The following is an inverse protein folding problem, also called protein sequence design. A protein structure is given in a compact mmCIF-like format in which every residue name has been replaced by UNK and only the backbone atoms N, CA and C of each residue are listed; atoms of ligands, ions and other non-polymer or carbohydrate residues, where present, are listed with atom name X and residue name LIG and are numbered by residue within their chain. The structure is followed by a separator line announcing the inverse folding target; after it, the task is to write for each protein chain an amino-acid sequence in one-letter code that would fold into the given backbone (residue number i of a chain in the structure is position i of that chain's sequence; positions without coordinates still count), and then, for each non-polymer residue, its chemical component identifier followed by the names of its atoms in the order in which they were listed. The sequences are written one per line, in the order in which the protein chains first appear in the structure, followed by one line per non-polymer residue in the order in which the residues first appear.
data_IF_004980217734
#
_entry.id   IF_004980217734
#
_cell.length_a   1.000
_cell.length_b   1.000
_cell.length_c   1.000
_cell.angle_alpha   90.00
_cell.angle_beta   90.00
_cell.angle_gamma   90.00
#
_symmetry.space_group_name_H-M   'P 1'
#
loop_
_entity.id
_entity.type
_entity.pdbx_description
1 polymer ?
#
# COMPACT_ATOMS: atom_id res chain seq x y z
N UNK A 1 4.02 -9.55 4.26
CA UNK A 1 2.64 -8.25 3.88
C UNK A 1 1.27 -9.41 4.92
N UNK A 2 0.89 -10.54 4.05
CA UNK A 2 0.04 -10.63 4.85
C UNK A 2 -0.21 -11.28 6.45
N UNK A 3 0.90 -11.76 6.87
CA UNK A 3 1.02 -12.02 8.46
C UNK A 3 0.89 -10.62 9.10
N UNK A 4 2.14 -9.46 8.60
CA UNK A 4 1.96 -8.02 8.80
C UNK A 4 0.58 -8.04 9.57
N UNK A 5 -0.54 -7.78 8.27
CA UNK A 5 -1.73 -7.26 8.37
C UNK A 5 -2.29 -7.75 9.17
N UNK A 6 -2.31 -8.95 9.64
CA UNK A 6 -2.70 -9.49 10.30
C UNK A 6 -2.47 -9.72 11.50
N UNK A 7 -1.16 -9.28 12.19
CA UNK A 7 -0.67 -8.68 13.53
C UNK A 7 -1.06 -7.85 13.54
N UNK A 8 -0.54 -6.71 12.77
CA UNK A 8 -1.08 -4.52 12.64
C UNK A 8 -2.69 -5.17 13.34
N UNK A 9 -3.60 -5.94 12.59
CA UNK A 9 -5.06 -6.10 13.03
C UNK A 9 -5.50 -6.27 14.67
N UNK A 10 -4.75 -6.81 15.10
CA UNK A 10 -4.60 -7.20 16.80
C UNK A 10 -4.12 -5.37 17.34
N UNK A 11 -4.09 -4.39 16.85
CA UNK A 11 -3.69 -3.37 17.49
C UNK A 11 -2.29 -3.26 18.20
N UNK A 12 -1.36 -4.43 17.74
CA UNK A 12 -0.20 -4.93 18.48
C UNK A 12 0.98 -3.49 17.53
N UNK A 13 1.92 -2.76 18.29
CA UNK A 13 2.77 -2.24 17.83
C UNK A 13 3.83 -2.74 16.96
N UNK A 14 4.41 -2.47 15.93
CA UNK A 14 5.24 -3.32 15.24
C UNK A 14 6.98 -3.06 15.78
N UNK A 15 8.20 -3.68 15.27
CA UNK A 15 8.87 -3.16 15.87
C UNK A 15 9.39 -2.34 15.21
N UNK A 16 10.02 -1.39 15.59
CA UNK A 16 10.58 0.28 14.98
C UNK A 16 11.75 0.00 13.83
N UNK A 17 12.71 -1.14 14.14
CA UNK A 17 13.82 -1.25 13.48
C UNK A 17 12.80 -2.50 11.68
N UNK A 18 12.62 -2.65 12.22
CA UNK A 18 11.18 -3.85 11.51
C UNK A 18 10.70 -2.73 10.15
N UNK A 19 10.02 -1.77 11.15
CA UNK A 19 8.96 -0.69 10.52
C UNK A 19 9.88 0.31 9.61
N UNK A 20 11.15 0.58 10.38
CA UNK A 20 12.47 1.53 9.40
C UNK A 20 12.83 0.50 8.41
N UNK A 21 13.19 -0.81 8.17
CA UNK A 21 13.82 -0.73 7.26
C UNK A 21 12.99 -1.17 6.39
N UNK A 22 11.63 -1.53 6.32
CA UNK A 22 10.54 -1.50 5.36
C UNK A 22 10.33 -0.47 4.41
N UNK A 23 10.49 0.78 5.31
CA UNK A 23 10.29 2.17 4.62
C UNK A 23 11.19 2.26 3.87
N UNK A 24 12.83 1.96 4.45
CA UNK A 24 13.90 2.20 3.77
C UNK A 24 13.80 1.48 2.23
N UNK A 25 13.76 0.22 2.06
CA UNK A 25 13.31 -0.76 1.02
C UNK A 25 11.94 -0.42 0.13
N UNK A 26 11.29 0.03 0.41
CA UNK A 26 10.15 0.57 -0.29
C UNK A 26 10.63 2.18 -1.25
N UNK A 27 11.10 2.91 -0.52
CA UNK A 27 11.96 4.57 -0.36
C UNK A 27 12.84 3.92 -2.05
N UNK A 28 13.90 3.04 -1.70
CA UNK A 28 14.77 2.84 -2.74
C UNK A 28 13.49 2.60 -3.97
N UNK A 29 12.75 1.64 -3.88
CA UNK A 29 12.49 0.81 -4.96
C UNK A 29 11.27 2.05 -5.51
N UNK A 30 10.49 2.89 -4.86
CA UNK A 30 9.96 4.29 -5.53
C UNK A 30 10.68 4.88 -5.79
N UNK A 31 11.85 5.08 -5.82
CA UNK A 31 12.98 6.31 -6.18
C UNK A 31 13.32 5.71 -7.93
N UNK A 32 13.29 4.73 -7.92
CA UNK A 32 13.71 3.99 -8.88
C UNK A 32 12.46 4.10 -10.27
N UNK A 33 11.70 4.44 -9.70
CA UNK A 33 10.36 4.29 -10.67
C UNK A 33 10.00 5.77 -11.52
N UNK A 34 9.63 5.23 -12.60
CA UNK A 34 8.75 6.73 -13.17
C UNK A 34 7.44 7.83 -13.04
N UNK A 35 7.55 8.70 -12.52
CA UNK A 35 6.58 9.73 -11.97
C UNK A 35 5.79 9.50 -13.04
N UNK A 36 5.84 9.09 -14.10
CA UNK A 36 4.54 8.79 -15.15
C UNK A 36 4.81 7.28 -15.30
N UNK A 37 4.05 5.69 -14.98
CA UNK A 37 4.14 4.81 -15.41
C UNK A 37 2.93 4.28 -16.54
N UNK A 38 3.78 3.25 -16.60
CA UNK A 38 2.84 2.45 -17.91
C UNK A 38 2.57 1.11 -17.57
N UNK A 39 0.76 0.93 -17.14
CA UNK A 39 1.08 -0.66 -16.91
C UNK A 39 -0.15 -1.36 -18.02
N UNK A 40 0.85 -2.32 -18.29
CA UNK A 40 0.11 -3.16 -19.57
C UNK A 40 -0.42 -3.94 -18.83
N UNK A 41 -2.34 -4.21 -19.12
CA UNK A 41 -2.52 -5.08 -18.60
C UNK A 41 -2.93 -6.28 -19.65
N UNK A 42 -2.58 -7.38 -19.41
CA UNK A 42 -2.65 -8.75 -20.52
C UNK A 42 -3.95 -9.05 -20.87
N UNK A 43 -4.29 -9.24 -22.06
CA UNK A 43 -5.72 -9.42 -22.62
C UNK A 43 -6.02 -10.80 -21.96
N UNK A 44 -7.29 -10.52 -20.90
CA UNK A 44 -7.84 -11.86 -20.26
C UNK A 44 -7.43 -11.66 -18.91
N UNK A 45 -6.46 -10.46 -18.33
CA UNK A 45 -6.14 -10.09 -17.00
C UNK A 45 -7.15 -9.17 -16.36
N UNK A 46 -6.86 -8.66 -15.15
CA UNK A 46 -7.41 -7.81 -14.57
C UNK A 46 -6.35 -6.59 -14.17
N UNK A 47 -6.70 -5.66 -13.40
CA UNK A 47 -5.76 -4.78 -12.32
C UNK A 47 -6.46 -3.62 -11.63
N UNK A 48 -6.99 -4.27 -10.62
CA UNK A 48 -7.77 -3.42 -8.99
C UNK A 48 -7.27 -2.07 -8.90
N UNK A 49 -7.94 -1.13 -9.26
CA UNK A 49 -7.66 -0.02 -8.93
C UNK A 49 -8.36 0.59 -7.77
N UNK A 50 -7.74 1.15 -6.32
CA UNK A 50 -8.59 1.64 -5.19
C UNK A 50 -8.11 3.06 -4.94
N UNK A 51 -9.32 3.79 -5.14
CA UNK A 51 -9.10 5.33 -4.48
C UNK A 51 -8.49 5.53 -2.78
N UNK A 52 -9.02 6.53 -2.67
CA UNK A 52 -8.30 6.90 -1.27
C UNK A 52 -8.54 6.08 -0.09
N UNK A 53 -7.95 5.46 0.53
CA UNK A 53 -7.87 4.77 2.13
C UNK A 53 -7.99 5.38 3.18
N UNK A 54 -7.17 7.06 3.41
CA UNK A 54 -7.20 7.47 4.14
C UNK A 54 -7.55 6.75 5.89
N UNK A 55 -6.24 5.92 6.06
CA UNK A 55 -6.39 5.42 7.08
C UNK A 55 -7.05 4.39 7.94
N UNK A 56 -8.11 3.78 6.99
CA UNK A 56 -9.28 3.23 6.89
C UNK A 56 -8.41 1.20 7.19
N UNK A 57 -7.77 1.60 7.82
CA UNK A 57 -6.85 0.19 7.86
C UNK A 57 -8.22 -1.66 7.51
N UNK A 58 -8.71 -1.34 8.58
CA UNK A 58 -9.85 -2.54 8.33
C UNK A 58 -10.72 -2.67 7.18
N UNK A 59 -10.94 -1.36 6.47
CA UNK A 59 -11.71 -1.25 4.95
C UNK A 59 -10.82 -1.86 3.78
N UNK A 60 -9.14 -1.21 4.20
CA UNK A 60 -8.33 -1.79 3.26
C UNK A 60 -8.04 -3.57 3.56
N UNK A 61 -8.40 -4.26 4.67
CA UNK A 61 -8.26 -5.49 4.74
C UNK A 61 -9.57 -6.15 4.27
N UNK A 62 -10.66 -5.70 3.99
CA UNK A 62 -11.80 -5.85 3.67
C UNK A 62 -11.75 -6.15 1.70
N UNK A 63 -11.16 -5.05 1.66
CA UNK A 63 -10.99 -4.96 -0.06
C UNK A 63 -10.07 -6.23 -0.44
N UNK A 64 -8.91 -6.78 0.77
CA UNK A 64 -8.26 -7.85 0.52
C UNK A 64 -8.93 -9.30 0.43
N UNK A 65 -9.82 -8.95 0.71
CA UNK A 65 -10.64 -10.02 1.39
C UNK A 65 -11.62 -10.35 0.00
N UNK A 66 -12.31 -9.30 -0.04
CA UNK A 66 -13.46 -9.38 -1.36
C UNK A 66 -12.68 -9.44 -2.55
N UNK A 67 -11.69 -8.64 -3.08
CA UNK A 67 -10.80 -8.80 -4.32
C UNK A 67 -9.62 -9.92 -4.45
N UNK A 68 -9.43 -10.28 -3.37
CA UNK A 68 -7.97 -11.47 -3.24
C UNK A 68 -6.90 -10.14 -3.15
N UNK A 69 -6.19 -11.02 -2.55
CA UNK A 69 -4.77 -10.56 -2.15
C UNK A 69 -3.56 -10.30 -3.55
N UNK A 70 -2.86 -8.84 -3.43
CA UNK A 70 -1.75 -8.19 -4.22
C UNK A 70 -1.14 -9.44 -4.49
N UNK A 71 -0.45 -10.11 -5.50
CA UNK A 71 0.11 -10.49 -6.61
C UNK A 71 -0.04 -10.96 -7.87
N UNK A 72 1.48 -11.79 -8.50
CA UNK A 72 1.16 -11.66 -9.94
C UNK A 72 0.01 -11.84 -10.57
N UNK A 73 -0.58 -12.27 -10.05
CA UNK A 73 -1.98 -12.78 -10.86
C UNK A 73 -3.21 -12.07 -10.45
N UNK A 74 -3.20 -10.99 -9.76
CA UNK A 74 -4.15 -10.11 -8.51
C UNK A 74 -3.38 -8.75 -8.95
N UNK A 75 -3.00 -7.85 -9.35
CA UNK A 75 -2.02 -6.48 -9.36
C UNK A 75 -3.49 -5.57 -8.92
N UNK A 76 -2.55 -4.58 -8.14
CA UNK A 76 -3.23 -3.80 -7.55
C UNK A 76 -2.20 -2.37 -8.37
N UNK A 77 -3.27 -1.03 -8.26
CA UNK A 77 -3.15 0.32 -7.91
C UNK A 77 -3.46 0.94 -6.68
N UNK A 78 -3.11 1.69 -6.09
CA UNK A 78 -3.45 2.37 -5.18
C UNK A 78 -3.50 3.69 -5.52
N UNK A 79 -4.34 4.56 -5.88
CA UNK A 79 -4.40 5.96 -6.36
C UNK A 79 -4.10 7.15 -5.21
N UNK A 80 -3.44 6.85 -4.72
CA UNK A 80 -2.77 8.22 -3.30
C UNK A 80 -4.12 8.27 -2.18
N UNK A 81 -3.72 9.35 -1.39
CA UNK A 81 -4.78 9.47 0.02
C UNK A 81 -4.91 8.06 0.79
N UNK A 82 -3.51 7.94 1.15
CA UNK A 82 -3.84 6.41 1.78
C UNK A 82 -3.74 6.54 3.58
N UNK A 83 -3.31 8.05 3.77
CA UNK A 83 -2.87 8.44 5.15
C UNK A 83 -4.26 9.17 5.31
N UNK A 84 -3.92 10.06 6.44
CA UNK A 84 -4.68 11.43 7.42
C UNK A 84 -6.56 10.90 7.43
N UNK A 85 -7.48 11.51 7.88
CA UNK A 85 -8.14 11.62 8.60
C UNK A 85 -8.65 10.24 9.75
N UNK A 86 -8.70 8.83 9.04
CA UNK A 86 -8.30 7.58 9.71
C UNK A 86 -7.55 7.79 10.96
N UNK A 87 -7.83 7.01 11.71
CA UNK A 87 -7.03 6.47 12.83
C UNK A 87 -5.57 5.58 12.69
N UNK A 88 -6.20 4.65 12.30
CA UNK A 88 -5.06 3.34 11.58
C UNK A 88 -3.85 4.02 10.23
N UNK A 89 -3.49 5.24 9.98
CA UNK A 89 -2.46 5.61 9.09
C UNK A 89 -1.03 4.90 8.96
N UNK A 90 -1.32 4.82 10.04
CA UNK A 90 0.29 4.12 10.01
C UNK A 90 -0.02 2.76 9.65
N UNK A 91 -0.45 2.23 9.91
CA UNK A 91 -0.88 0.27 9.96
C UNK A 91 -1.34 0.49 7.78
N UNK A 92 -1.95 1.39 7.98
CA UNK A 92 -2.20 1.55 6.11
C UNK A 92 -1.17 1.51 5.81
N UNK A 93 -0.23 2.29 6.03
CA UNK A 93 0.93 3.00 5.39
C UNK A 93 1.88 1.32 4.98
N UNK A 94 2.14 0.94 6.34
CA UNK A 94 2.90 -0.30 6.67
C UNK A 94 2.53 -1.49 5.62
N UNK A 95 1.37 -1.54 5.58
CA UNK A 95 0.34 -2.88 4.96
C UNK A 95 0.87 -2.29 3.16
N UNK A 96 0.60 -1.50 2.94
CA UNK A 96 0.75 -0.88 1.57
C UNK A 96 2.24 -0.90 1.38
N UNK A 97 3.36 -0.55 1.97
CA UNK A 97 4.66 -0.71 1.74
C UNK A 97 5.10 -2.38 1.57
N UNK A 98 4.26 -2.80 2.72
CA UNK A 98 5.14 -4.28 2.60
C UNK A 98 4.58 -5.24 1.12
N UNK A 99 3.01 -4.97 0.64
CA UNK A 99 2.37 -5.47 -0.37
C UNK A 99 3.41 -4.73 -1.58
N UNK A 100 3.80 -3.65 -1.70
CA UNK A 100 4.65 -2.97 -2.73
C UNK A 100 6.25 -3.83 -2.65
N UNK A 101 6.67 -3.80 -1.61
CA UNK A 101 8.27 -4.64 -1.56
C UNK A 101 8.23 -6.16 -1.90
N UNK A 102 7.17 -6.76 -1.48
CA UNK A 102 6.79 -8.30 -2.18
C UNK A 102 6.53 -8.38 -3.07
N UNK A 103 5.76 -7.12 -3.92
CA UNK A 103 5.45 -7.17 -5.53
C UNK A 103 5.54 -5.85 -6.37
N UNK A 104 6.85 -5.28 -6.13
CA UNK A 104 7.20 -4.07 -7.03
C UNK A 104 6.60 -4.01 -8.45
N UNK A 105 6.46 -4.70 -9.24
CA UNK A 105 5.76 -5.28 -10.57
C UNK A 105 4.15 -5.22 -10.55
N UNK A 106 3.57 -5.26 -9.22
CA UNK A 106 1.91 -5.76 -9.65
C UNK A 106 1.26 -4.59 -8.47
N UNK A 107 2.07 -4.23 -7.69
CA UNK A 107 1.25 -3.39 -6.54
C UNK A 107 2.07 -1.76 -6.81
N UNK A 108 1.28 -1.06 -7.20
CA UNK A 108 1.32 0.34 -7.82
C UNK A 108 0.70 1.23 -6.85
N UNK A 109 1.96 2.27 -6.20
CA UNK A 109 1.11 3.56 -5.26
C UNK A 109 1.30 4.54 -6.12
N UNK A 110 0.10 5.35 -6.55
CA UNK A 110 0.16 6.90 -6.93
C UNK A 110 -0.08 7.57 -5.83
N UNK A 111 0.60 9.19 -5.80
CA UNK A 111 1.11 9.74 -4.94
C UNK A 111 -0.31 10.90 -4.79
N UNK A 112 -1.21 10.78 -3.73
CA UNK A 112 -2.49 11.85 -3.66
C UNK A 112 -1.48 12.75 -2.85
N UNK A 113 -2.46 14.12 -2.68
CA UNK A 113 -2.15 15.04 -1.98
C UNK A 113 -2.19 15.05 -0.25
N UNK A 114 -2.57 14.02 0.33
CA UNK A 114 -2.14 13.71 1.62
C UNK A 114 -1.43 13.06 1.95
N UNK A 115 -0.41 12.65 1.08
CA UNK A 115 1.34 12.04 0.76
C UNK A 115 2.22 13.24 0.97
N UNK A 116 2.10 14.52 1.73
CA UNK A 116 2.39 15.52 1.78
C UNK A 116 2.43 16.02 3.17
N UNK A 117 3.51 16.78 2.97
CA UNK A 117 4.13 17.21 4.83
C UNK A 117 3.16 18.20 5.11
N UNK A 118 2.68 19.55 4.10
CA UNK A 118 2.07 20.20 3.80
C UNK A 118 0.28 19.65 4.89
N UNK A 119 0.11 18.34 4.77
CA UNK A 119 -1.29 18.05 5.10
C UNK A 119 -1.04 16.71 5.98
N UNK A 120 0.18 16.49 6.66
CA UNK A 120 0.57 15.50 7.66
C UNK A 120 0.89 16.60 8.97
N UNK A 121 -0.50 17.11 9.71
CA UNK A 121 0.09 18.18 10.47
C UNK A 121 0.14 17.54 12.17
#
# INVERSE_FOLDING_TARGET
AEALGQYLATGALWDWEDARALVEDATTLLAEEATLEQIEVPGGGHLNVVGDVHGQFFDLLGIFEGYGRPGPTNPFLFNGDFVDRGSYSVETMLLLLAWKVAYPSHVRLGRGNHEAHEMNV
#
